data_IF_981391144077
#
_entry.id   IF_981391144077
#
_cell.length_a   1.000
_cell.length_b   1.000
_cell.length_c   1.000
_cell.angle_alpha   90.00
_cell.angle_beta   90.00
_cell.angle_gamma   90.00
#
_symmetry.space_group_name_H-M   'P 1'
#
loop_
_entity.id
_entity.type
_entity.pdbx_description
1 polymer ?
#
# COMPACT_ATOMS: atom_id res chain seq x y z
N UNK A 1 -5.85 -42.65 7.93
CA UNK A 1 -6.80 -41.57 7.83
C UNK A 1 -6.12 -40.39 8.77
N UNK A 2 -5.92 -40.39 9.64
CA UNK A 2 -4.97 -39.63 10.36
C UNK A 2 -3.97 -38.75 9.82
N UNK A 3 -3.22 -39.11 9.09
CA UNK A 3 -2.02 -38.37 8.57
C UNK A 3 -2.63 -37.45 7.73
N UNK A 4 -3.53 -37.95 7.01
CA UNK A 4 -3.50 -37.00 5.87
C UNK A 4 -4.97 -35.74 6.30
N UNK A 5 -5.67 -36.28 7.30
CA UNK A 5 -6.02 -35.10 7.87
C UNK A 5 -5.45 -34.14 8.64
N UNK A 6 -4.44 -34.29 9.38
CA UNK A 6 -3.53 -34.02 9.96
C UNK A 6 -2.48 -32.69 8.83
N UNK A 7 -2.18 -33.37 7.52
CA UNK A 7 -1.43 -32.73 6.46
C UNK A 7 -2.23 -31.44 6.07
N UNK A 8 -3.93 -31.87 6.11
CA UNK A 8 -4.73 -30.79 5.31
C UNK A 8 -4.64 -29.60 6.36
N UNK A 9 -5.25 -30.07 7.94
CA UNK A 9 -5.15 -29.19 9.34
C UNK A 9 -3.76 -28.27 8.85
N UNK A 10 -3.04 -28.67 8.42
CA UNK A 10 -1.75 -27.69 8.92
C UNK A 10 -1.64 -26.68 7.61
N UNK A 11 -1.97 -27.30 6.37
CA UNK A 11 -1.99 -26.49 5.24
C UNK A 11 -3.16 -25.39 5.30
N UNK A 12 -4.43 -25.78 5.76
CA UNK A 12 -5.10 -24.75 6.12
C UNK A 12 -5.00 -23.81 7.11
N UNK A 13 -3.93 -23.97 8.60
CA UNK A 13 -3.46 -22.99 9.00
C UNK A 13 -2.61 -21.91 8.38
N UNK A 14 -1.56 -22.96 7.79
CA UNK A 14 -1.03 -22.12 6.75
C UNK A 14 -1.14 -20.87 5.83
N UNK A 15 -2.49 -21.34 5.15
CA UNK A 15 -3.18 -20.64 3.97
C UNK A 15 -3.68 -18.77 4.90
N UNK A 16 -3.34 -18.90 5.95
CA UNK A 16 -4.23 -17.36 6.37
C UNK A 16 -3.90 -16.24 6.41
N UNK A 17 -2.61 -16.20 4.92
CA UNK A 17 -2.26 -14.52 5.32
C UNK A 17 -3.55 -13.91 4.70
N UNK A 18 -4.66 -14.02 5.23
CA UNK A 18 -5.14 -12.61 4.79
C UNK A 18 -4.58 -10.99 4.60
N UNK A 19 -4.48 -11.20 3.33
CA UNK A 19 -3.90 -9.84 2.56
C UNK A 19 -5.15 -8.77 2.26
N UNK A 20 -4.75 -7.94 3.51
CA UNK A 20 -5.74 -6.61 3.21
C UNK A 20 -6.05 -6.08 1.85
N UNK A 21 -7.59 -6.12 1.59
CA UNK A 21 -8.00 -5.45 0.66
C UNK A 21 -8.44 -4.10 0.82
N UNK A 22 -7.79 -2.84 0.44
CA UNK A 22 -8.20 -2.00 0.36
C UNK A 22 -9.49 -1.62 -1.01
N UNK A 23 -10.41 -0.72 -0.80
CA UNK A 23 -10.95 -0.18 -1.76
C UNK A 23 -10.28 0.16 -2.69
N UNK A 24 -11.02 0.10 -4.33
CA UNK A 24 -10.39 0.40 -5.44
C UNK A 24 -11.09 1.90 -5.44
N UNK A 25 -10.05 2.84 -6.32
CA UNK A 25 -10.67 3.95 -6.97
C UNK A 25 -11.76 3.80 -7.42
N UNK A 26 -12.41 4.72 -7.32
CA UNK A 26 -14.14 5.21 -8.15
C UNK A 26 -14.33 6.66 -8.49
N UNK A 27 -15.26 6.96 -9.13
CA UNK A 27 -15.54 8.03 -9.47
C UNK A 27 -15.86 9.02 -8.83
N UNK A 28 -16.10 8.01 -7.46
CA UNK A 28 -16.59 8.76 -6.82
C UNK A 28 -15.19 9.69 -5.43
N UNK A 29 -14.11 9.06 -5.68
CA UNK A 29 -13.28 9.67 -5.06
C UNK A 29 -12.55 10.81 -5.66
N UNK A 30 -12.10 11.80 -4.73
CA UNK A 30 -11.11 12.63 -4.88
C UNK A 30 -9.71 12.45 -5.55
N UNK A 31 -9.64 13.12 -6.71
CA UNK A 31 -7.96 12.91 -7.37
C UNK A 31 -7.26 14.56 -7.22
N UNK A 32 -6.21 14.39 -6.56
CA UNK A 32 -5.46 15.87 -6.82
C UNK A 32 -3.89 15.25 -7.33
N UNK A 33 -3.09 15.91 -7.97
CA UNK A 33 -2.02 15.80 -8.74
C UNK A 33 -1.12 16.73 -9.04
N UNK A 34 0.48 16.55 -8.87
CA UNK A 34 1.31 17.65 -8.48
C UNK A 34 3.00 16.62 -8.73
N UNK A 35 3.58 18.12 -7.69
CA UNK A 35 4.81 17.35 -7.40
C UNK A 35 5.51 17.46 -6.01
N UNK A 36 6.18 16.54 -5.78
CA UNK A 36 6.41 16.24 -4.45
C UNK A 36 8.17 16.52 -4.29
N UNK A 37 8.78 17.41 -3.41
CA UNK A 37 9.93 17.43 -2.99
C UNK A 37 10.25 16.56 -1.42
N UNK A 38 10.77 15.58 -2.27
CA UNK A 38 11.18 14.57 -1.23
C UNK A 38 12.93 15.30 -0.89
N UNK A 39 13.13 15.24 0.60
CA UNK A 39 14.44 15.29 1.37
C UNK A 39 14.53 14.55 2.53
N UNK A 40 15.81 13.95 1.96
CA UNK A 40 16.05 12.70 3.09
C UNK A 40 18.08 13.12 3.37
N UNK A 41 18.23 12.25 4.16
CA UNK A 41 19.43 12.06 4.87
C UNK A 41 20.65 11.96 3.26
N UNK A 42 20.05 11.24 2.30
CA UNK A 42 21.33 10.58 1.31
C UNK A 42 20.34 10.97 -0.02
N UNK A 43 19.45 11.36 0.32
CA UNK A 43 18.55 11.49 -1.22
C UNK A 43 18.12 13.10 -1.50
N UNK A 44 18.04 14.00 -2.38
CA UNK A 44 17.19 14.87 -2.43
C UNK A 44 16.55 14.92 -4.08
N UNK A 45 15.07 14.73 -4.25
CA UNK A 45 14.46 14.00 -5.08
C UNK A 45 12.92 15.19 -5.51
N UNK A 46 12.68 15.55 -6.56
CA UNK A 46 11.72 16.16 -7.13
C UNK A 46 11.01 14.88 -7.78
N UNK A 47 9.71 14.90 -7.77
CA UNK A 47 8.85 13.99 -8.40
C UNK A 47 7.24 14.41 -8.78
N UNK A 48 6.31 13.27 -9.04
CA UNK A 48 5.06 13.61 -9.71
C UNK A 48 4.31 12.80 -8.01
N UNK A 49 3.39 13.42 -7.22
CA UNK A 49 2.52 13.09 -6.75
C UNK A 49 1.12 12.82 -7.08
N UNK A 50 0.35 11.82 -6.87
CA UNK A 50 -1.00 11.53 -6.97
C UNK A 50 -1.50 10.73 -5.53
N UNK A 51 -2.55 11.74 -5.41
CA UNK A 51 -3.60 11.77 -4.38
C UNK A 51 -4.29 10.99 -4.34
N UNK A 52 -5.00 9.95 -4.14
CA UNK A 52 -6.41 9.75 -4.24
C UNK A 52 -7.12 9.49 -2.43
N UNK A 53 -8.22 10.13 -2.62
CA UNK A 53 -9.03 10.02 -1.18
C UNK A 53 -10.81 9.87 -1.22
N UNK A 54 -11.47 8.86 -0.60
CA UNK A 54 -12.66 8.65 -0.52
C UNK A 54 -13.29 9.66 0.43
N UNK A 55 -14.76 9.92 0.50
CA UNK A 55 -15.67 10.50 1.56
C UNK A 55 -15.53 9.11 2.79
N UNK A 56 -15.17 7.90 2.45
CA UNK A 56 -15.10 6.48 3.74
C UNK A 56 -14.04 6.69 4.82
N UNK A 57 -12.49 7.59 4.53
CA UNK A 57 -11.57 7.38 4.72
C UNK A 57 -10.61 6.70 4.18
N UNK A 58 -10.90 5.71 3.10
CA UNK A 58 -10.03 5.51 1.40
C UNK A 58 -9.43 6.38 1.35
N UNK A 59 -7.51 5.88 2.03
CA UNK A 59 -6.88 6.89 0.66
C UNK A 59 -5.09 5.96 -0.31
N UNK A 60 -5.28 7.07 -1.14
CA UNK A 60 -3.87 6.64 -1.91
C UNK A 60 -3.11 7.36 -1.84
N UNK A 61 -1.37 7.24 -2.30
CA UNK A 61 -0.94 8.05 -2.65
C UNK A 61 0.57 7.60 -3.16
N UNK A 62 0.74 8.03 -4.54
CA UNK A 62 1.53 7.69 -5.15
C UNK A 62 2.37 8.47 -5.41
N UNK A 63 4.22 8.30 -5.17
CA UNK A 63 4.74 9.34 -5.38
C UNK A 63 6.01 8.51 -6.52
N UNK A 64 6.34 9.20 -7.59
CA UNK A 64 7.03 8.77 -8.66
C UNK A 64 7.77 9.66 -9.03
N UNK A 65 8.84 9.19 -9.99
CA UNK A 65 9.65 10.04 -10.94
C UNK A 65 9.89 9.32 -12.18
N UNK A 66 9.68 10.13 -13.07
CA UNK A 66 9.68 10.19 -14.52
C UNK A 66 8.73 9.22 -15.00
N UNK A 67 8.94 8.02 -16.04
CA UNK A 67 7.74 7.75 -16.46
C UNK A 67 8.04 6.32 -15.92
N UNK A 68 7.05 5.67 -15.23
CA UNK A 68 6.96 4.23 -14.52
C UNK A 68 8.15 4.08 -12.85
N UNK A 69 8.90 4.99 -12.37
CA UNK A 69 9.47 4.78 -11.81
C UNK A 69 8.77 4.87 -10.22
N UNK A 70 7.53 4.11 -9.45
CA UNK A 70 7.12 4.45 -8.58
C UNK A 70 7.95 4.59 -7.58
N UNK A 71 8.47 5.39 -6.29
CA UNK A 71 9.54 5.49 -5.38
C UNK A 71 8.80 5.42 -4.37
N UNK A 72 7.52 6.05 -3.97
CA UNK A 72 6.78 5.16 -2.75
C UNK A 72 4.53 5.24 -3.11
N UNK A 73 4.32 4.06 -2.28
CA UNK A 73 2.99 3.82 -2.22
C UNK A 73 2.51 3.80 -1.27
N UNK A 74 1.14 4.27 -0.79
CA UNK A 74 0.88 4.31 0.71
C UNK A 74 -0.73 4.02 0.26
N UNK A 75 -0.97 3.09 0.75
CA UNK A 75 -2.80 2.71 1.07
C UNK A 75 -3.20 2.94 2.31
N UNK A 76 -4.11 3.43 2.29
CA UNK A 76 -5.19 3.56 4.03
C UNK A 76 -6.38 3.18 3.89
N UNK A 77 -7.22 2.95 4.66
CA UNK A 77 -8.73 2.91 5.31
C UNK A 77 -8.82 3.56 6.65
N UNK A 78 -9.85 3.30 6.95
CA UNK A 78 -10.19 3.70 8.59
C UNK A 78 -9.25 2.68 9.20
N UNK A 79 -9.13 1.55 9.24
CA UNK A 79 -9.13 0.37 10.35
C UNK A 79 -7.13 -0.07 9.81
N UNK A 80 -6.60 0.12 8.57
CA UNK A 80 -5.65 -0.48 8.09
C UNK A 80 -4.22 0.82 6.98
N UNK A 81 -3.37 0.01 7.04
CA UNK A 81 -2.27 0.90 6.34
C UNK A 81 -1.38 0.25 5.84
N UNK A 82 -0.74 0.29 4.76
CA UNK A 82 0.25 -0.17 3.30
C UNK A 82 0.93 0.92 3.01
N UNK A 83 2.22 0.68 3.09
CA UNK A 83 3.32 1.45 2.68
C UNK A 83 4.27 1.10 2.05
N UNK A 84 4.90 1.04 0.68
CA UNK A 84 5.45 0.20 0.28
C UNK A 84 6.40 1.50 -1.16
N UNK A 85 7.65 0.56 -1.26
CA UNK A 85 8.41 0.83 -2.36
C UNK A 85 9.94 1.52 -2.15
N UNK A 86 10.95 2.11 -2.78
CA UNK A 86 12.21 2.42 -2.43
C UNK A 86 11.95 3.29 -1.34
N UNK A 87 11.54 4.30 -1.54
CA UNK A 87 11.53 5.28 -0.20
C UNK A 87 10.70 5.05 1.08
N UNK A 88 10.07 4.02 1.60
CA UNK A 88 9.94 2.99 2.84
C UNK A 88 10.59 2.63 3.26
N UNK A 89 12.08 2.07 2.65
CA UNK A 89 13.12 0.96 2.94
C UNK A 89 12.55 0.14 3.27
N UNK A 90 11.73 -0.05 4.60
CA UNK A 90 11.14 -1.45 4.69
C UNK A 90 9.78 -1.19 4.32
N UNK A 91 9.11 -2.12 3.16
CA UNK A 91 7.89 -1.97 3.14
C UNK A 91 7.25 -2.60 4.74
N UNK A 92 5.46 -2.17 4.95
CA UNK A 92 5.29 -2.40 6.20
C UNK A 92 3.31 -2.06 6.21
N UNK A 93 2.75 -2.82 6.52
CA UNK A 93 1.47 -3.07 6.65
C UNK A 93 1.20 -3.48 7.77
N UNK A 94 -0.20 -2.81 8.39
CA UNK A 94 -0.59 -2.90 9.66
C UNK A 94 -2.05 -2.04 10.08
N UNK A 95 -2.46 -2.42 11.15
CA UNK A 95 -3.94 -1.78 11.56
C UNK A 95 -3.45 -0.49 12.09
N UNK A 96 -3.81 0.36 12.01
CA UNK A 96 -3.94 1.62 12.02
C UNK A 96 -4.92 1.98 13.62
#
# INVERSE_FOLDING_TARGET
MGRTALMLAIALCLGGCAIHQFAQPSHAWTARNGQLSYRGPKTSLIGEVLVRYSSRGDFELTFSKGPGVTLLTMRTDPTFARVQGPLARIPWSGTI
#
